data_IF_356510564849
#
_entry.id   IF_356510564849
#
_cell.length_a   1.000
_cell.length_b   1.000
_cell.length_c   1.000
_cell.angle_alpha   90.00
_cell.angle_beta   90.00
_cell.angle_gamma   90.00
#
_symmetry.space_group_name_H-M   'P 1'
#
loop_
_entity.id
_entity.type
_entity.pdbx_description
1 polymer ?
#
# COMPACT_ATOMS: atom_id res chain seq x y z
N UNK A 1 -11.21 7.93 -26.96
CA UNK A 1 -10.37 7.27 -26.87
C UNK A 1 -9.18 7.78 -27.13
N UNK A 2 -7.82 7.92 -26.29
CA UNK A 2 -6.64 8.48 -27.02
C UNK A 2 -5.58 7.57 -26.58
N UNK A 3 -4.98 7.33 -28.43
CA UNK A 3 -3.44 6.23 -28.14
C UNK A 3 -2.72 7.51 -28.63
N UNK A 4 -1.17 7.13 -27.47
CA UNK A 4 -0.24 7.94 -28.48
C UNK A 4 0.87 7.33 -27.93
N UNK A 5 1.47 7.10 -29.10
CA UNK A 5 2.90 5.74 -28.60
C UNK A 5 3.68 6.56 -27.89
N UNK A 6 4.63 5.95 -26.75
CA UNK A 6 5.53 5.76 -26.25
C UNK A 6 7.00 4.59 -26.45
N UNK A 7 8.14 5.33 -25.90
CA UNK A 7 9.03 4.23 -25.39
C UNK A 7 8.06 2.59 -25.08
N UNK A 8 9.17 1.60 -25.69
CA UNK A 8 9.08 0.15 -25.53
C UNK A 8 8.10 -0.42 -25.26
N UNK A 9 7.29 -0.54 -26.63
CA UNK A 9 5.72 -0.23 -27.38
C UNK A 9 4.89 -0.20 -26.03
N UNK A 10 5.01 0.87 -25.67
CA UNK A 10 3.85 1.54 -24.69
C UNK A 10 2.86 2.61 -25.28
N UNK A 11 2.11 2.93 -25.13
CA UNK A 11 0.95 3.83 -24.99
C UNK A 11 0.25 4.82 -24.05
N UNK A 12 0.40 5.90 -24.19
CA UNK A 12 -0.53 6.60 -23.23
C UNK A 12 -1.55 6.69 -23.62
N UNK A 13 -2.67 6.51 -22.90
CA UNK A 13 -4.07 5.79 -23.26
C UNK A 13 -5.23 6.94 -22.46
N UNK A 14 -5.67 7.70 -22.79
CA UNK A 14 -7.14 8.28 -22.12
C UNK A 14 -8.56 7.58 -22.72
N UNK A 15 -8.80 7.18 -21.52
CA UNK A 15 -10.80 7.28 -22.55
C UNK A 15 -11.63 7.52 -21.13
N UNK A 16 -12.70 8.03 -21.89
CA UNK A 16 -13.85 8.87 -21.39
C UNK A 16 -14.84 7.90 -21.56
N UNK A 17 -15.68 8.32 -20.21
CA UNK A 17 -17.10 8.03 -20.38
C UNK A 17 -18.17 9.16 -19.93
N UNK A 18 -19.08 8.78 -20.42
CA UNK A 18 -20.71 10.05 -19.85
C UNK A 18 -20.83 9.55 -18.48
N UNK A 19 -21.11 10.25 -17.63
CA UNK A 19 -21.36 10.55 -16.29
C UNK A 19 -22.43 11.39 -16.01
N UNK A 20 -23.81 10.95 -15.76
CA UNK A 20 -24.75 11.57 -15.39
C UNK A 20 -24.27 12.36 -13.61
N UNK A 21 -24.51 13.94 -13.88
CA UNK A 21 -24.42 14.89 -12.65
C UNK A 21 -25.04 14.34 -11.78
N UNK A 22 -26.09 13.79 -11.41
CA UNK A 22 -26.64 12.69 -10.05
C UNK A 22 -26.06 12.14 -9.46
N UNK A 23 -24.88 11.12 -10.20
CA UNK A 23 -24.11 10.13 -9.94
C UNK A 23 -23.31 10.51 -9.02
N UNK A 24 -23.15 9.26 -7.72
CA UNK A 24 -21.89 9.77 -6.44
C UNK A 24 -21.01 8.16 -7.04
N UNK A 25 -19.79 8.59 -6.83
CA UNK A 25 -18.89 7.52 -6.76
C UNK A 25 -18.00 7.32 -5.88
N UNK A 26 -17.73 6.21 -5.58
CA UNK A 26 -17.10 5.64 -3.89
C UNK A 26 -15.94 5.24 -4.38
N UNK A 27 -15.21 4.91 -3.28
CA UNK A 27 -13.60 3.64 -3.23
C UNK A 27 -12.53 4.44 -3.71
N UNK A 28 -12.03 3.79 -4.47
CA UNK A 28 -10.47 4.54 -5.16
C UNK A 28 -9.45 4.63 -4.34
N UNK A 29 -9.49 3.37 -2.85
CA UNK A 29 -8.61 3.31 -1.85
C UNK A 29 -8.57 4.49 -0.97
N UNK A 30 -7.74 4.95 -0.64
CA UNK A 30 -7.20 6.19 0.75
C UNK A 30 -6.36 6.96 0.05
N UNK A 31 -7.98 8.57 0.10
CA UNK A 31 -7.08 9.69 -0.61
C UNK A 31 -7.89 10.61 -0.06
N UNK A 32 -6.47 11.54 0.46
CA UNK A 32 -7.44 12.89 1.12
C UNK A 32 -8.55 14.24 -0.05
N UNK A 33 -9.48 13.46 -0.33
CA UNK A 33 -10.85 13.69 -1.10
C UNK A 33 -11.36 15.15 -0.41
N UNK A 34 -11.28 15.01 0.93
CA UNK A 34 -12.14 15.62 1.95
C UNK A 34 -13.90 15.04 2.40
N UNK A 35 -14.15 14.34 1.23
CA UNK A 35 -14.93 13.39 1.01
C UNK A 35 -15.29 12.10 0.69
N UNK A 36 -16.43 11.10 1.14
CA UNK A 36 -16.52 10.08 0.45
C UNK A 36 -16.98 9.83 -0.95
N UNK A 37 -17.83 11.09 -1.44
CA UNK A 37 -18.09 11.32 -2.76
C UNK A 37 -16.73 11.71 -3.89
N UNK A 38 -16.74 11.31 -4.66
CA UNK A 38 -15.52 11.35 -5.71
C UNK A 38 -15.86 12.08 -7.02
N UNK A 39 -16.63 12.50 -6.93
CA UNK A 39 -17.39 13.44 -8.21
C UNK A 39 -16.81 15.14 -8.06
N UNK A 40 -16.33 15.55 -9.00
CA UNK A 40 -15.83 16.25 -8.99
C UNK A 40 -13.60 16.33 -8.55
N UNK A 41 -13.56 15.57 -8.16
CA UNK A 41 -12.20 15.04 -7.79
C UNK A 41 -11.22 14.50 -8.54
N UNK A 42 -9.98 14.44 -8.54
CA UNK A 42 -8.96 13.71 -9.41
C UNK A 42 -8.17 13.32 -8.75
N UNK A 43 -8.17 11.94 -9.03
CA UNK A 43 -7.30 10.77 -8.23
C UNK A 43 -6.14 10.60 -9.25
N UNK A 44 -5.03 10.79 -8.56
CA UNK A 44 -3.23 9.83 -9.01
C UNK A 44 -3.53 8.81 -8.64
N UNK A 45 -3.60 7.85 -9.94
CA UNK A 45 -3.31 6.52 -9.71
C UNK A 45 -1.41 6.01 -10.07
N UNK A 46 -1.11 6.31 -8.56
CA UNK A 46 -0.15 5.77 -8.39
C UNK A 46 0.13 5.89 -6.66
N UNK A 47 1.16 4.89 -6.09
CA UNK A 47 1.21 4.93 -4.98
C UNK A 47 1.93 6.16 -4.03
N UNK A 48 1.92 6.45 -3.08
CA UNK A 48 2.99 6.91 -2.17
C UNK A 48 2.67 7.04 -1.05
N UNK A 49 3.30 8.23 -0.45
CA UNK A 49 3.22 8.28 1.34
C UNK A 49 2.12 8.45 1.29
N UNK A 50 0.85 8.21 2.59
CA UNK A 50 0.00 8.31 2.95
C UNK A 50 -0.86 7.82 2.34
N UNK A 51 -0.97 7.49 0.78
CA UNK A 51 -1.96 7.46 -0.26
C UNK A 51 -1.93 5.80 -0.94
N UNK A 52 -2.98 5.04 -0.75
CA UNK A 52 -3.72 3.80 -1.18
C UNK A 52 -4.25 3.76 -2.11
N UNK A 53 -3.79 3.46 -2.90
CA UNK A 53 -4.86 3.66 -4.68
C UNK A 53 -5.65 2.07 -4.76
N UNK A 54 -6.72 2.47 -5.02
CA UNK A 54 -7.03 0.71 -5.03
C UNK A 54 -7.87 1.47 -6.62
N UNK A 55 -7.93 1.01 -7.75
CA UNK A 55 -8.50 1.67 -8.85
C UNK A 55 -10.11 0.88 -9.39
N UNK A 56 -10.69 0.95 -8.47
CA UNK A 56 -11.96 0.33 -8.26
C UNK A 56 -12.65 1.58 -7.87
N UNK A 57 -13.85 1.52 -8.07
CA UNK A 57 -14.78 2.57 -8.02
C UNK A 57 -16.50 1.82 -7.59
N UNK A 58 -17.30 1.96 -6.81
CA UNK A 58 -18.80 1.93 -7.06
C UNK A 58 -19.48 3.20 -7.41
N UNK A 59 -20.39 3.39 -8.36
CA UNK A 59 -21.11 4.16 -8.42
C UNK A 59 -22.72 3.82 -7.97
N UNK A 60 -23.24 4.82 -7.25
CA UNK A 60 -24.85 5.17 -6.65
C UNK A 60 -25.71 4.52 -8.12
N UNK A 61 -25.52 4.54 -9.41
CA UNK A 61 -25.80 3.97 -10.58
C UNK A 61 -26.22 2.18 -10.68
N UNK A 62 -25.66 1.77 -9.53
CA UNK A 62 -25.83 0.01 -9.42
C UNK A 62 -24.54 -0.62 -10.66
N UNK A 63 -22.98 0.06 -10.41
CA UNK A 63 -22.06 -0.42 -11.17
C UNK A 63 -21.09 -0.24 -10.51
N UNK A 64 -19.74 -1.58 -10.71
CA UNK A 64 -18.49 -1.15 -10.27
C UNK A 64 -17.81 -1.34 -11.67
N UNK A 65 -16.61 -0.35 -11.01
CA UNK A 65 -15.63 -0.35 -12.42
C UNK A 65 -14.11 -0.30 -12.16
N UNK A 66 -13.42 -1.25 -12.65
CA UNK A 66 -12.17 -1.48 -11.90
C UNK A 66 -11.04 -0.99 -13.33
N UNK A 67 -9.98 0.02 -13.26
CA UNK A 67 -9.28 0.13 -14.12
C UNK A 67 -7.90 -0.30 -14.06
N UNK A 68 -7.93 -1.51 -14.76
CA UNK A 68 -6.96 -2.82 -14.63
C UNK A 68 -5.62 -2.35 -14.99
N UNK A 69 -5.12 -0.99 -15.12
CA UNK A 69 -4.09 -0.77 -16.18
C UNK A 69 -2.71 -0.48 -14.82
N UNK A 70 -1.77 -0.98 -14.71
CA UNK A 70 -1.23 -1.02 -13.72
C UNK A 70 0.20 0.27 -14.18
N UNK A 71 -0.15 1.34 -14.83
CA UNK A 71 0.83 2.37 -14.87
C UNK A 71 0.10 3.80 -14.20
N UNK A 72 1.61 4.60 -13.84
CA UNK A 72 1.12 5.48 -13.53
C UNK A 72 0.17 6.89 -14.56
N UNK A 73 -0.93 6.86 -13.63
CA UNK A 73 -2.29 7.22 -14.40
C UNK A 73 -3.13 8.35 -13.40
N UNK A 74 -4.21 8.97 -13.78
CA UNK A 74 -5.02 9.60 -12.75
C UNK A 74 -6.39 8.85 -13.64
N UNK A 75 -7.44 9.51 -12.63
CA UNK A 75 -8.99 9.52 -12.78
C UNK A 75 -9.58 10.88 -12.84
N UNK A 76 -10.27 11.18 -13.24
CA UNK A 76 -10.55 12.28 -13.35
C UNK A 76 -12.52 12.18 -12.80
N UNK A 77 -12.90 12.73 -11.88
CA UNK A 77 -14.94 12.37 -11.65
C UNK A 77 -15.71 13.52 -12.20
N UNK A 78 -15.26 13.89 -13.03
CA UNK A 78 -16.06 15.33 -13.31
C UNK A 78 -17.13 15.54 -13.57
N UNK A 79 -18.13 16.48 -13.44
CA UNK A 79 -19.98 15.95 -13.34
C UNK A 79 -20.51 15.54 -14.51
N UNK A 80 -20.23 15.64 -15.47
CA UNK A 80 -20.92 15.26 -16.73
C UNK A 80 -20.07 14.17 -17.75
N UNK A 81 -18.75 13.61 -17.01
CA UNK A 81 -17.71 12.20 -17.72
C UNK A 81 -17.01 12.18 -16.24
N UNK A 82 -16.59 11.11 -16.46
CA UNK A 82 -15.41 10.17 -16.36
C UNK A 82 -13.84 10.36 -16.99
N UNK A 83 -12.73 10.55 -16.83
CA UNK A 83 -11.66 10.46 -17.43
C UNK A 83 -10.81 9.12 -16.79
N UNK A 84 -10.48 8.38 -17.57
CA UNK A 84 -9.08 7.50 -17.25
C UNK A 84 -7.66 7.43 -17.83
N UNK A 85 -7.05 7.67 -16.93
CA UNK A 85 -5.60 8.36 -17.97
C UNK A 85 -4.80 7.38 -17.27
N UNK A 86 -3.60 6.24 -18.41
CA UNK A 86 -2.56 5.70 -18.35
C UNK A 86 -1.25 6.50 -18.91
N UNK A 87 -0.28 6.62 -18.77
CA UNK A 87 0.98 7.19 -19.31
C UNK A 87 1.69 6.44 -19.91
N UNK A 88 1.58 4.82 -19.62
CA UNK A 88 2.17 3.48 -20.45
C UNK A 88 1.44 2.38 -20.15
N UNK A 89 0.93 1.93 -20.84
CA UNK A 89 0.30 0.87 -20.83
C UNK A 89 0.33 0.16 -22.48
N UNK A 90 -0.07 -1.17 -22.54
CA UNK A 90 0.13 -2.25 -23.82
C UNK A 90 -1.53 -1.97 -24.43
N UNK A 91 -2.51 -1.88 -23.79
CA UNK A 91 -3.87 -1.98 -23.84
C UNK A 91 -4.73 -1.13 -22.47
N UNK A 92 -5.95 -0.66 -23.11
CA UNK A 92 -6.79 -0.39 -22.20
C UNK A 92 -7.28 -1.57 -21.80
N UNK A 93 -7.27 -1.57 -20.35
CA UNK A 93 -8.11 -3.10 -19.51
C UNK A 93 -9.12 -2.17 -18.40
N UNK A 94 -10.03 -2.94 -18.40
CA UNK A 94 -10.96 -2.50 -16.90
C UNK A 94 -12.17 -3.01 -17.26
N UNK A 95 -12.57 -3.91 -16.02
CA UNK A 95 -13.75 -4.77 -15.96
C UNK A 95 -15.07 -3.77 -14.97
N UNK A 96 -16.16 -4.26 -16.02
CA UNK A 96 -17.20 -3.67 -15.07
C UNK A 96 -18.53 -4.85 -14.28
N UNK A 97 -18.68 -4.57 -13.62
CA UNK A 97 -19.73 -5.40 -12.67
C UNK A 97 -21.26 -4.49 -12.69
N UNK A 98 -22.29 -5.21 -12.12
CA UNK A 98 -23.63 -4.50 -11.84
C UNK A 98 -23.67 -5.30 -10.72
N UNK A 99 -24.89 -4.70 -9.86
CA UNK A 99 -25.60 -5.45 -8.53
C UNK A 99 -26.58 -4.72 -8.34
N UNK A 100 -27.94 -5.56 -7.42
CA UNK A 100 -28.68 -4.73 -6.75
C UNK A 100 -28.13 -4.07 -5.72
N UNK A 101 -27.12 -4.14 -5.26
CA UNK A 101 -26.84 -3.81 -3.58
C UNK A 101 -24.80 -3.58 -3.78
N UNK A 102 -24.55 -2.34 -3.26
CA UNK A 102 -22.87 -2.49 -3.20
C UNK A 102 -22.20 -3.47 -2.55
N UNK A 103 -23.01 -4.11 -1.83
CA UNK A 103 -22.68 -5.71 -1.30
C UNK A 103 -22.39 -6.68 -2.61
N UNK A 104 -23.31 -6.61 -3.03
CA UNK A 104 -22.81 -7.76 -4.51
C UNK A 104 -22.00 -7.05 -5.29
N UNK A 105 -21.78 -6.06 -5.69
CA UNK A 105 -20.94 -5.24 -6.25
C UNK A 105 -19.33 -5.49 -5.97
N UNK A 106 -19.17 -5.45 -4.08
CA UNK A 106 -17.91 -5.84 -3.96
C UNK A 106 -17.69 -7.71 -4.03
N UNK A 107 -18.20 -8.14 -3.61
CA UNK A 107 -18.24 -9.24 -4.00
C UNK A 107 -18.18 -10.03 -5.23
N UNK A 108 -18.50 -9.37 -6.51
CA UNK A 108 -18.21 -9.80 -7.78
C UNK A 108 -17.03 -8.93 -7.94
N UNK A 109 -16.35 -7.95 -6.97
CA UNK A 109 -15.02 -7.31 -7.93
C UNK A 109 -14.15 -8.20 -6.57
N UNK A 110 -14.56 -8.90 -6.20
CA UNK A 110 -14.01 -10.15 -4.81
C UNK A 110 -13.32 -11.52 -5.86
N UNK A 111 -14.80 -11.44 -6.18
CA UNK A 111 -14.24 -12.75 -7.24
C UNK A 111 -13.24 -12.64 -8.13
N UNK A 112 -13.21 -11.23 -8.85
CA UNK A 112 -12.35 -11.80 -10.17
C UNK A 112 -10.64 -10.84 -9.67
N UNK A 113 -10.79 -10.59 -8.15
CA UNK A 113 -9.60 -10.12 -7.69
C UNK A 113 -8.94 -10.69 -6.42
N UNK A 114 -9.68 -11.72 -6.02
CA UNK A 114 -9.36 -12.49 -4.55
C UNK A 114 -10.18 -12.39 -3.68
N UNK A 115 -10.71 -12.76 -3.21
CA UNK A 115 -11.10 -13.01 -1.59
C UNK A 115 -10.12 -12.10 -0.36
N UNK A 116 -10.42 -11.54 0.34
CA UNK A 116 -9.41 -10.83 1.46
C UNK A 116 -9.36 -12.11 2.12
N UNK A 117 -8.17 -12.69 3.06
CA UNK A 117 -8.53 -14.12 3.96
C UNK A 117 -9.17 -13.33 5.29
N UNK A 118 -9.36 -14.19 6.00
CA UNK A 118 -9.57 -13.93 7.84
C UNK A 118 -8.43 -13.43 8.27
N UNK A 119 -8.51 -12.39 9.11
CA UNK A 119 -7.74 -11.98 10.00
C UNK A 119 -7.33 -13.21 11.05
N UNK A 120 -5.93 -13.13 11.19
CA UNK A 120 -6.44 -13.81 12.75
C UNK A 120 -6.48 -13.02 13.89
N UNK A 121 -7.35 -13.99 15.16
CA UNK A 121 -7.78 -12.82 15.89
C UNK A 121 -6.82 -11.76 16.67
N UNK A 122 -5.50 -12.32 16.85
CA UNK A 122 -4.41 -11.02 17.37
C UNK A 122 -4.57 -9.97 16.68
N UNK A 123 -4.87 -9.99 15.39
CA UNK A 123 -4.10 -8.49 14.63
C UNK A 123 -5.39 -7.55 14.74
N UNK A 124 -6.74 -7.90 15.10
CA UNK A 124 -7.78 -7.04 15.95
C UNK A 124 -7.59 -6.33 17.84
N UNK A 125 -6.03 -7.17 17.73
CA UNK A 125 -5.37 -6.54 19.33
C UNK A 125 -5.14 -5.10 18.89
N UNK A 126 -4.84 -4.91 20.54
CA UNK A 126 -3.95 -3.82 20.44
C UNK A 126 -2.30 -3.58 19.78
N UNK A 127 -1.93 -2.69 18.87
CA UNK A 127 -0.37 -2.45 18.25
C UNK A 127 0.06 -1.66 18.91
N UNK A 128 1.23 -1.68 19.85
CA UNK A 128 2.29 -0.39 20.51
C UNK A 128 3.01 -0.65 19.28
N UNK A 129 3.32 0.49 18.76
CA UNK A 129 4.23 1.35 18.14
C UNK A 129 5.28 2.83 18.46
N UNK A 130 6.09 2.84 18.67
CA UNK A 130 6.93 4.45 18.46
C UNK A 130 8.15 4.37 17.93
N UNK A 131 8.20 5.67 17.10
CA UNK A 131 8.82 6.29 15.98
C UNK A 131 10.26 5.47 15.77
N UNK A 132 10.48 5.27 17.31
CA UNK A 132 11.47 4.73 17.47
C UNK A 132 11.79 4.16 19.01
N UNK A 133 12.02 2.61 19.35
CA UNK A 133 12.68 1.73 19.99
C UNK A 133 14.06 2.04 19.77
N UNK A 134 15.17 2.94 20.75
CA UNK A 134 16.65 2.66 20.25
C UNK A 134 17.40 1.07 20.40
N UNK A 135 16.83 0.09 21.41
CA UNK A 135 17.49 -0.71 22.07
C UNK A 135 16.59 -1.56 22.11
N UNK A 136 17.51 -3.35 22.17
CA UNK A 136 15.88 -4.33 23.15
C UNK A 136 15.78 -4.21 23.94
N UNK A 137 16.54 -4.04 25.35
CA UNK A 137 15.64 -3.01 26.54
C UNK A 137 14.71 -2.37 26.75
N UNK A 138 15.02 -1.42 25.65
CA UNK A 138 13.61 -0.28 26.18
C UNK A 138 12.26 -1.10 25.07
N UNK A 139 12.66 -1.59 24.22
CA UNK A 139 11.69 -2.41 23.87
C UNK A 139 10.64 -3.18 24.32
N UNK A 140 11.80 -4.38 24.99
CA UNK A 140 11.23 -5.28 25.84
C UNK A 140 10.66 -4.81 27.39
N UNK A 141 11.25 -3.76 27.81
CA UNK A 141 11.03 -3.21 28.98
C UNK A 141 8.88 -2.74 28.84
N UNK A 142 8.85 -2.06 27.58
CA UNK A 142 8.02 -1.54 27.46
C UNK A 142 6.57 -2.64 27.30
N UNK A 143 6.89 -4.15 27.15
CA UNK A 143 6.32 -4.86 26.56
C UNK A 143 6.01 -5.55 27.99
N UNK A 144 6.85 -5.47 28.94
CA UNK A 144 7.05 -5.79 30.59
C UNK A 144 5.93 -5.06 31.33
N UNK A 145 6.11 -3.97 31.02
CA UNK A 145 5.41 -3.04 31.86
C UNK A 145 3.60 -2.91 31.19
N UNK A 146 3.03 -3.03 29.92
CA UNK A 146 2.00 -3.49 29.81
C UNK A 146 1.28 -5.10 30.25
N UNK A 147 2.60 -6.17 30.26
CA UNK A 147 2.07 -6.91 31.21
C UNK A 147 2.06 -6.88 32.79
N UNK A 148 2.52 -5.96 33.16
CA UNK A 148 2.80 -5.54 34.49
C UNK A 148 1.41 -4.94 35.11
N UNK A 149 0.97 -4.01 34.23
CA UNK A 149 -0.34 -3.32 33.97
C UNK A 149 -1.60 -4.34 33.98
N UNK A 150 -1.19 -5.34 33.55
CA UNK A 150 -2.25 -6.06 33.03
C UNK A 150 -3.47 -6.57 31.52
N UNK A 151 -2.44 -4.70 30.70
CA UNK A 151 -3.27 -4.66 29.72
C UNK A 151 -2.53 -5.17 28.38
N UNK A 152 -3.91 -5.59 27.82
CA UNK A 152 -3.53 -6.63 26.56
C UNK A 152 -2.35 -5.61 25.42
N UNK A 153 -1.47 -6.09 24.64
CA UNK A 153 -0.39 -6.27 23.49
C UNK A 153 -0.57 -7.38 22.90
N UNK A 154 -1.12 -6.86 21.73
CA UNK A 154 -1.32 -8.11 20.55
C UNK A 154 -0.24 -8.23 19.78
N UNK A 155 0.18 -6.78 19.34
CA UNK A 155 1.64 -6.74 18.28
C UNK A 155 2.68 -5.70 19.01
N UNK A 156 3.67 -5.73 19.34
CA UNK A 156 4.61 -4.47 19.29
C UNK A 156 5.52 -4.74 18.11
N UNK A 157 5.72 -3.23 17.72
CA UNK A 157 6.32 -3.19 16.29
C UNK A 157 7.78 -2.19 16.83
N UNK A 158 8.18 -2.64 16.01
CA UNK A 158 10.04 -2.10 15.67
C UNK A 158 10.01 -1.40 14.36
N UNK A 159 9.86 0.03 14.64
CA UNK A 159 9.73 1.17 13.40
C UNK A 159 11.14 1.25 13.51
N UNK A 160 11.50 2.48 13.08
CA UNK A 160 12.68 3.37 12.13
C UNK A 160 13.87 3.29 12.82
N UNK A 161 14.79 2.91 12.05
CA UNK A 161 16.07 2.72 11.96
C UNK A 161 16.83 1.28 13.64
N UNK A 162 16.40 0.57 13.22
CA UNK A 162 16.64 -0.97 14.02
C UNK A 162 18.15 -1.27 13.48
N UNK A 163 18.21 -1.00 11.69
CA UNK A 163 19.40 -1.46 11.09
C UNK A 163 20.80 -0.22 11.24
N UNK A 164 21.84 -1.39 10.62
CA UNK A 164 23.17 -0.37 11.23
C UNK A 164 23.19 0.92 9.55
N UNK A 165 22.63 0.29 8.27
CA UNK A 165 22.97 0.48 7.08
C UNK A 165 20.99 0.64 6.37
N UNK A 166 20.76 1.65 5.95
CA UNK A 166 19.03 1.57 5.03
C UNK A 166 19.42 0.35 3.81
N UNK A 167 18.37 -0.77 4.15
CA UNK A 167 18.65 -1.71 3.39
C UNK A 167 19.54 -2.90 3.49
N UNK A 168 20.02 -3.13 4.56
CA UNK A 168 20.51 -4.05 5.15
C UNK A 168 19.86 -5.34 5.76
N UNK A 169 18.02 -4.74 6.19
CA UNK A 169 17.50 -5.55 6.71
C UNK A 169 17.19 -6.93 7.99
N UNK A 170 18.14 -6.33 8.61
CA UNK A 170 18.64 -6.89 10.01
C UNK A 170 18.65 -6.00 10.75
N UNK A 171 18.36 -6.42 12.25
CA UNK A 171 18.84 -5.52 13.25
C UNK A 171 20.15 -5.49 13.77
N UNK A 172 20.38 -3.87 14.18
CA UNK A 172 21.62 -3.67 14.52
C UNK A 172 22.34 -4.54 15.69
N UNK A 173 23.22 -5.89 15.84
CA UNK A 173 24.00 -6.35 16.75
C UNK A 173 23.97 -5.15 18.10
N UNK A 174 24.95 -4.09 17.68
CA UNK A 174 25.25 -3.19 19.05
C UNK A 174 23.91 -2.88 19.75
N UNK A 175 22.72 -2.72 19.50
CA UNK A 175 21.88 -2.60 19.95
C UNK A 175 20.58 -3.50 19.77
N UNK A 176 20.46 -4.41 19.38
CA UNK A 176 19.86 -5.37 19.61
C UNK A 176 20.36 -6.80 19.56
N UNK A 177 21.19 -6.95 20.33
CA UNK A 177 22.20 -8.08 20.94
C UNK A 177 21.45 -9.23 20.59
N UNK A 178 20.36 -9.57 21.29
CA UNK A 178 19.32 -11.44 21.03
C UNK A 178 18.40 -11.14 20.44
N UNK A 179 17.93 -11.00 19.49
CA UNK A 179 16.74 -11.34 18.42
C UNK A 179 16.11 -12.35 19.29
N UNK A 180 16.28 -13.48 18.83
CA UNK A 180 15.61 -14.63 19.68
C UNK A 180 15.63 -14.85 20.66
N UNK A 181 16.23 -14.22 21.46
CA UNK A 181 15.69 -14.03 23.29
C UNK A 181 14.80 -13.09 23.63
N UNK A 182 14.72 -12.16 22.50
CA UNK A 182 13.90 -11.26 22.75
C UNK A 182 12.11 -11.35 21.87
N UNK A 183 12.44 -12.48 20.70
CA UNK A 183 10.97 -13.21 20.47
C UNK A 183 10.60 -13.99 21.49
N UNK A 184 11.75 -14.88 21.92
CA UNK A 184 10.50 -15.79 22.64
C UNK A 184 10.55 -15.26 24.46
N UNK A 185 10.57 -14.53 24.81
CA UNK A 185 10.08 -13.13 25.92
C UNK A 185 8.88 -12.82 25.24
N UNK A 186 8.79 -12.05 24.16
CA UNK A 186 7.35 -11.42 23.95
C UNK A 186 6.51 -12.61 23.48
N UNK A 187 7.11 -14.11 23.29
CA UNK A 187 5.78 -14.92 22.94
C UNK A 187 5.46 -15.39 24.45
N UNK A 188 6.29 -15.56 25.15
CA UNK A 188 5.81 -15.83 26.58
C UNK A 188 4.55 -14.95 27.04
N UNK A 189 4.76 -13.69 26.81
CA UNK A 189 3.75 -12.36 27.14
C UNK A 189 2.56 -12.63 26.18
N UNK A 190 2.33 -13.68 25.50
CA UNK A 190 1.21 -13.49 24.08
C UNK A 190 1.54 -12.28 23.47
N UNK A 191 2.40 -11.54 23.18
CA UNK A 191 2.75 -10.43 22.15
C UNK A 191 3.10 -11.28 21.14
N UNK A 192 3.31 -10.92 19.80
CA UNK A 192 3.65 -11.44 18.64
C UNK A 192 4.83 -9.46 18.28
N UNK A 193 5.35 -9.72 17.58
CA UNK A 193 6.56 -8.85 16.88
C UNK A 193 6.02 -8.52 15.28
N UNK A 194 6.28 -7.32 15.14
CA UNK A 194 6.35 -6.49 13.79
C UNK A 194 7.61 -5.81 13.25
N UNK A 195 8.46 -5.98 12.70
CA UNK A 195 9.52 -5.22 12.20
C UNK A 195 8.93 -4.67 11.03
N UNK A 196 8.96 -2.92 10.79
CA UNK A 196 9.04 -2.00 9.46
C UNK A 196 10.02 -1.84 8.80
N UNK A 197 10.87 -2.96 8.26
CA UNK A 197 12.09 -2.59 6.91
C UNK A 197 11.23 -1.50 6.17
N UNK A 198 12.44 -0.60 5.50
CA UNK A 198 12.46 0.11 4.30
C UNK A 198 12.96 -0.63 3.20
N UNK A 199 12.05 -0.11 2.07
CA UNK A 199 12.54 -0.64 0.82
C UNK A 199 13.86 -0.02 -0.19
N UNK A 200 14.79 1.41 0.59
CA UNK A 200 15.39 1.71 0.29
C UNK A 200 16.62 1.19 0.47
N UNK A 201 18.06 1.14 -0.21
CA UNK A 201 19.13 0.79 -0.10
C UNK A 201 19.76 1.66 -0.29
N UNK A 202 20.80 1.90 0.52
CA UNK A 202 21.78 2.87 0.62
C UNK A 202 23.02 2.16 0.27
N UNK A 203 23.71 2.81 -0.63
CA UNK A 203 25.68 2.57 -0.89
C UNK A 203 26.00 1.52 0.45
N UNK A 204 25.90 2.18 1.30
CA UNK A 204 26.60 1.35 2.44
C UNK A 204 25.93 0.28 2.50
N UNK A 205 24.84 -0.12 2.77
CA UNK A 205 23.99 -1.40 2.72
C UNK A 205 25.31 -2.70 2.08
N UNK A 206 25.04 -3.53 2.65
CA UNK A 206 25.64 -4.87 2.66
C UNK A 206 24.93 -5.75 1.01
N UNK A 207 23.49 -4.93 0.66
CA UNK A 207 22.49 -5.24 0.10
C UNK A 207 22.81 -4.31 -1.18
N UNK A 208 23.38 -3.50 -1.35
CA UNK A 208 23.55 -2.68 -2.16
C UNK A 208 24.28 -3.14 -3.54
N UNK A 209 25.66 -3.34 -3.57
CA UNK A 209 26.30 -3.93 -4.58
C UNK A 209 25.49 -5.70 -5.06
N UNK A 210 25.42 -6.06 -4.27
CA UNK A 210 24.75 -7.29 -5.22
C UNK A 210 23.38 -6.95 -5.83
N UNK A 211 22.81 -6.32 -5.36
CA UNK A 211 21.30 -5.73 -5.91
C UNK A 211 21.56 -4.96 -7.75
N UNK A 212 22.50 -3.89 -7.63
CA UNK A 212 23.30 -3.73 -8.54
C UNK A 212 23.28 -3.99 -9.51
N UNK A 213 23.97 -5.17 -9.01
CA UNK A 213 24.85 -5.84 -10.18
C UNK A 213 23.68 -7.62 -10.67
N UNK A 214 22.85 -7.21 -10.22
CA UNK A 214 21.24 -8.48 -10.43
C UNK A 214 20.66 -7.45 -11.40
N UNK A 215 21.04 -5.84 -10.98
CA UNK A 215 19.40 -4.82 -12.34
C UNK A 215 18.38 -4.63 -11.47
N UNK A 216 18.39 -5.06 -9.78
CA UNK A 216 16.83 -5.08 -9.31
C UNK A 216 16.83 -3.85 -8.77
N UNK A 217 17.38 -2.42 -8.80
CA UNK A 217 16.92 -1.52 -8.22
C UNK A 217 15.73 -0.52 -9.86
N UNK A 218 15.01 0.23 -8.97
CA UNK A 218 13.96 0.55 -9.62
C UNK A 218 14.53 1.61 -11.00
N UNK A 219 14.55 1.98 -11.86
CA UNK A 219 15.11 3.34 -12.28
C UNK A 219 14.10 4.33 -12.56
N UNK A 220 14.36 5.56 -12.90
CA UNK A 220 13.46 6.95 -12.78
C UNK A 220 13.46 6.56 -14.53
N UNK A 221 11.79 7.20 -14.86
CA UNK A 221 11.07 7.42 -16.15
C UNK A 221 11.90 8.02 -17.13
N UNK A 222 12.81 8.40 -16.89
CA UNK A 222 13.86 9.33 -17.74
C UNK A 222 15.20 8.07 -17.62
N UNK A 223 15.11 6.64 -17.29
CA UNK A 223 16.30 5.97 -17.74
C UNK A 223 17.68 6.35 -16.89
N UNK A 224 17.69 7.41 -16.05
CA UNK A 224 18.70 7.48 -14.97
C UNK A 224 17.88 6.22 -13.44
N UNK A 225 19.36 5.62 -12.92
CA UNK A 225 18.99 5.24 -11.91
C UNK A 225 18.94 5.78 -10.53
N UNK A 226 17.70 6.04 -9.61
CA UNK A 226 17.39 5.93 -8.39
C UNK A 226 18.60 5.76 -7.67
N UNK A 227 19.36 6.46 -7.51
CA UNK A 227 20.52 6.17 -6.10
C UNK A 227 20.72 6.76 -4.78
#
# INVERSE_FOLDING_TARGET
RVFKPRENDLFHVETDFAAPADERLYGMGLNATGGVNLKGCVIDLYQRHVKHVVPFLVSSKGYGFLWNNPSLGRAEFAHNRTRWVSRGCRQIDYYITTGDSYAEIMEHYADVTGHAPMLPEWASGFWQCKLRYKTQDEFLEVAREFKRRGLPLAVHVIDFRHWKHIGDWKLDPDFWPDPEAMVRELDEMGTRIMISPWILVEERSENFAPMKEQGLFTGLIDGTEDT
#
